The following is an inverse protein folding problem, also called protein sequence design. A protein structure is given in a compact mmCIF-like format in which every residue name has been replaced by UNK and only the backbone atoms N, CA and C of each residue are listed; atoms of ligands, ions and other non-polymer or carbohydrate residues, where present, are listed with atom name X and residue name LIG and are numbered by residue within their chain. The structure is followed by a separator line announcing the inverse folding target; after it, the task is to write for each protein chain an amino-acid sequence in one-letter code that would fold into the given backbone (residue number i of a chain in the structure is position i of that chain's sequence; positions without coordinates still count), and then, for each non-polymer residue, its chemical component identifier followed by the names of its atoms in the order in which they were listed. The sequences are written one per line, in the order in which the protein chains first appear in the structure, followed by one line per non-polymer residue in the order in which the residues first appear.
data_IF_429177623094
#
_entry.id   IF_429177623094
#
_cell.length_a   1.000
_cell.length_b   1.000
_cell.length_c   1.000
_cell.angle_alpha   90.00
_cell.angle_beta   90.00
_cell.angle_gamma   90.00
#
_symmetry.space_group_name_H-M   'P 1'
#
loop_
_entity.id
_entity.type
_entity.pdbx_description
1 polymer ?
#
# COMPACT_ATOMS: atom_id res chain seq x y z
N UNK A 1 24.14 6.56 -14.30
CA UNK A 1 26.24 7.21 -14.13
C UNK A 1 26.29 6.15 -12.80
N UNK A 2 27.81 5.93 -13.77
CA UNK A 2 28.42 4.46 -12.22
C UNK A 2 29.07 5.75 -11.82
N UNK A 3 28.14 5.30 -10.27
CA UNK A 3 29.03 6.22 -9.01
C UNK A 3 29.54 4.78 -8.74
N UNK A 4 31.21 5.11 -8.21
CA UNK A 4 32.56 3.87 -8.01
C UNK A 4 32.07 3.69 -6.42
N UNK A 5 31.95 4.59 -5.83
CA UNK A 5 31.92 4.62 -4.68
C UNK A 5 30.94 3.86 -3.71
N UNK A 6 30.71 3.49 -2.36
CA UNK A 6 30.30 2.45 -1.89
C UNK A 6 30.20 3.31 0.01
N UNK A 7 29.44 3.28 0.72
CA UNK A 7 29.35 3.77 1.70
C UNK A 7 29.03 2.57 2.94
N UNK A 8 29.59 2.31 3.81
CA UNK A 8 29.22 1.71 4.94
C UNK A 8 29.48 1.97 5.83
N UNK A 9 28.21 2.12 6.92
CA UNK A 9 28.19 2.03 8.34
C UNK A 9 28.00 1.21 8.87
N UNK A 10 28.66 0.72 10.58
CA UNK A 10 28.39 0.01 11.23
C UNK A 10 28.74 0.37 12.52
N UNK A 11 27.89 -0.06 13.64
CA UNK A 11 27.10 0.50 14.31
C UNK A 11 26.66 1.64 14.53
N UNK A 12 26.45 2.38 15.06
CA UNK A 12 25.82 4.09 14.71
C UNK A 12 26.50 4.56 14.41
N UNK A 13 26.13 5.80 13.70
CA UNK A 13 26.70 6.67 12.22
C UNK A 13 25.90 7.25 11.65
N UNK A 14 26.55 8.56 11.23
CA UNK A 14 26.12 9.57 10.50
C UNK A 14 27.36 10.27 9.02
N UNK A 15 26.27 9.92 8.12
CA UNK A 15 27.03 10.49 6.73
C UNK A 15 26.13 11.74 6.16
N UNK A 16 27.04 12.64 5.66
CA UNK A 16 26.45 13.79 4.97
C UNK A 16 25.27 13.61 3.31
N UNK A 17 25.24 12.44 3.45
CA UNK A 17 24.43 12.24 1.54
C UNK A 17 25.39 12.08 0.51
N UNK A 18 24.80 12.53 -0.63
CA UNK A 18 25.08 12.61 -2.09
C UNK A 18 25.18 11.03 -2.79
N UNK A 19 25.58 11.29 -3.84
CA UNK A 19 26.15 9.81 -4.69
C UNK A 19 26.92 8.82 -4.29
N UNK A 20 26.00 7.62 -4.54
CA UNK A 20 26.86 6.21 -4.41
C UNK A 20 26.47 5.23 -5.36
N UNK A 21 27.46 4.16 -5.06
CA UNK A 21 26.73 3.15 -5.99
C UNK A 21 26.40 2.08 -5.13
N UNK A 22 26.78 2.11 -3.93
CA UNK A 22 25.74 1.10 -2.86
C UNK A 22 26.24 1.77 -1.43
N UNK A 23 24.94 1.71 -0.44
CA UNK A 23 25.11 2.39 0.57
C UNK A 23 24.64 1.03 1.61
N UNK A 24 25.10 0.66 2.78
CA UNK A 24 24.78 -0.14 3.35
C UNK A 24 24.80 0.12 5.00
N UNK A 25 23.99 0.21 5.62
CA UNK A 25 23.63 0.36 6.93
C UNK A 25 24.09 -0.91 7.92
N UNK A 26 24.67 -1.02 9.05
CA UNK A 26 23.96 -2.35 9.88
C UNK A 26 24.54 -1.44 11.22
N UNK A 27 23.22 -1.51 11.53
CA UNK A 27 22.80 -0.87 13.49
C UNK A 27 22.24 -0.04 13.06
N UNK A 28 22.32 1.65 13.40
CA UNK A 28 21.93 2.53 12.97
C UNK A 28 22.31 3.63 12.42
N UNK A 29 21.99 4.01 11.37
CA UNK A 29 22.58 4.96 10.39
C UNK A 29 21.58 6.22 9.82
N UNK A 30 22.21 7.31 9.61
CA UNK A 30 21.78 8.57 9.47
C UNK A 30 22.22 8.98 8.67
N UNK A 31 21.59 9.68 7.31
CA UNK A 31 22.24 10.14 6.29
C UNK A 31 21.48 11.79 6.14
N UNK A 32 22.15 12.76 6.59
CA UNK A 32 21.86 14.23 6.71
C UNK A 32 21.05 15.42 5.69
N UNK A 33 21.41 14.44 4.52
CA UNK A 33 21.09 15.29 3.35
C UNK A 33 20.34 14.30 2.14
N UNK A 34 19.78 15.04 1.13
CA UNK A 34 19.80 14.08 0.05
C UNK A 34 20.58 13.40 -0.36
N UNK A 35 20.17 11.89 -0.84
CA UNK A 35 20.71 10.39 -1.50
C UNK A 35 20.10 10.44 -2.58
N UNK A 36 21.47 9.75 -3.43
CA UNK A 36 21.03 9.29 -5.20
C UNK A 36 21.94 7.71 -5.01
N UNK A 37 21.30 6.46 -5.24
CA UNK A 37 22.44 5.47 -4.95
C UNK A 37 21.83 4.51 -6.13
N UNK A 38 22.22 3.28 -6.43
CA UNK A 38 22.22 2.41 -7.42
C UNK A 38 21.27 1.62 -6.19
N UNK A 39 22.14 1.17 -4.88
CA UNK A 39 21.66 -0.02 -4.57
C UNK A 39 21.83 0.59 -2.83
N UNK A 40 20.40 0.87 -2.19
CA UNK A 40 20.28 1.42 -0.74
C UNK A 40 20.39 -0.02 0.38
N UNK A 41 20.84 -0.08 0.88
CA UNK A 41 20.59 -1.75 1.88
C UNK A 41 20.71 -1.25 3.33
N UNK A 42 19.55 -1.20 4.69
CA UNK A 42 19.78 -1.74 5.74
C UNK A 42 19.53 -2.88 6.30
N UNK A 43 20.20 -3.02 7.77
CA UNK A 43 20.29 -3.82 8.57
C UNK A 43 20.09 -3.33 9.95
N UNK A 44 18.83 -3.18 10.53
CA UNK A 44 18.81 -2.39 11.78
C UNK A 44 17.99 -0.89 10.96
N UNK A 45 18.72 0.25 11.77
CA UNK A 45 17.43 1.51 11.50
C UNK A 45 18.13 2.11 10.78
N UNK A 46 17.69 2.97 9.76
CA UNK A 46 17.94 4.02 8.94
C UNK A 46 16.98 5.19 8.74
N UNK A 47 17.97 6.33 8.78
CA UNK A 47 16.91 8.01 8.86
C UNK A 47 17.75 8.02 7.41
N UNK A 48 17.27 8.99 6.48
CA UNK A 48 17.28 9.76 5.39
C UNK A 48 16.51 11.18 5.52
N UNK A 49 17.20 12.20 6.16
CA UNK A 49 16.89 13.35 6.26
C UNK A 49 16.46 14.06 5.25
N UNK A 50 17.11 14.23 3.76
CA UNK A 50 16.32 14.49 2.60
C UNK A 50 15.98 13.50 1.56
N UNK A 51 15.52 13.87 0.71
CA UNK A 51 14.89 13.47 -0.71
C UNK A 51 16.25 12.18 -1.02
N UNK A 52 15.22 10.76 -1.57
CA UNK A 52 16.19 9.96 -1.80
C UNK A 52 15.68 8.98 -3.21
N UNK A 53 17.11 9.16 -4.08
CA UNK A 53 16.76 8.89 -5.42
C UNK A 53 17.59 7.46 -5.33
N UNK A 54 17.40 6.01 -6.10
CA UNK A 54 17.21 4.98 -5.32
C UNK A 54 16.67 3.61 -6.37
N UNK A 55 17.75 3.00 -7.31
CA UNK A 55 17.01 2.00 -7.85
C UNK A 55 16.64 0.52 -6.72
N UNK A 56 17.41 0.16 -5.93
CA UNK A 56 16.99 -0.79 -5.36
C UNK A 56 17.19 -0.04 -3.79
N UNK A 57 16.38 -0.54 -3.38
CA UNK A 57 15.98 0.06 -1.66
C UNK A 57 15.76 -1.60 -0.81
N UNK A 58 16.28 -2.11 -0.21
CA UNK A 58 15.78 -3.08 0.62
C UNK A 58 16.03 -2.23 1.94
N UNK A 59 15.01 -2.98 3.17
CA UNK A 59 14.98 -2.54 4.82
C UNK A 59 14.64 -3.87 5.64
N UNK A 60 15.60 -4.31 5.82
CA UNK A 60 15.73 -5.36 7.13
C UNK A 60 15.92 -4.72 8.54
N UNK A 61 14.32 -4.32 9.23
CA UNK A 61 14.64 -3.70 10.38
C UNK A 61 13.51 -2.14 9.47
N UNK A 62 14.37 -1.37 10.34
CA UNK A 62 13.51 0.24 10.46
C UNK A 62 13.92 0.83 9.68
N UNK A 63 13.14 2.01 9.09
CA UNK A 63 13.67 2.81 7.58
C UNK A 63 12.76 4.15 7.80
N UNK A 64 13.27 5.73 7.56
CA UNK A 64 12.67 6.71 7.58
C UNK A 64 12.99 7.34 6.22
N UNK A 65 12.35 7.85 5.48
CA UNK A 65 13.06 8.89 4.48
C UNK A 65 11.65 10.33 4.66
N UNK A 66 12.61 11.30 4.92
CA UNK A 66 12.00 12.84 5.37
C UNK A 66 11.59 13.64 4.26
N UNK A 67 12.23 13.25 3.16
CA UNK A 67 12.15 13.95 1.62
C UNK A 67 11.13 12.91 1.04
N UNK A 68 11.23 13.43 -0.27
CA UNK A 68 10.68 12.86 -1.42
C UNK A 68 11.54 11.01 -1.88
N UNK A 69 10.71 10.39 -2.20
CA UNK A 69 11.22 8.74 -3.09
C UNK A 69 10.92 8.96 -4.24
N UNK A 70 11.98 8.63 -4.98
CA UNK A 70 11.89 7.94 -6.11
C UNK A 70 13.08 6.73 -6.13
N UNK A 71 12.03 6.05 -6.80
CA UNK A 71 12.93 4.62 -6.97
C UNK A 71 12.23 3.50 -8.04
N UNK A 72 13.42 2.56 -8.31
CA UNK A 72 12.60 1.39 -9.15
C UNK A 72 12.29 0.25 -8.54
N UNK A 73 12.80 0.06 -7.40
CA UNK A 73 12.17 -1.11 -6.29
C UNK A 73 12.76 -0.70 -5.24
N UNK A 74 11.33 -0.83 -4.68
CA UNK A 74 11.28 -1.27 -2.70
C UNK A 74 11.32 -2.76 -2.12
N UNK A 75 12.19 -2.99 -1.21
CA UNK A 75 11.79 -4.14 -0.50
C UNK A 75 11.77 -4.20 1.34
N UNK A 76 11.01 -4.14 1.86
CA UNK A 76 10.76 -4.42 3.31
C UNK A 76 10.60 -5.27 3.70
N UNK A 77 11.28 -5.45 4.79
CA UNK A 77 11.23 -6.81 5.70
C UNK A 77 11.17 -5.89 7.44
N UNK A 78 10.08 -5.86 7.82
CA UNK A 78 9.86 -5.05 8.80
C UNK A 78 9.31 -3.52 8.69
N UNK A 79 9.69 -2.25 8.76
CA UNK A 79 8.65 -0.96 8.35
C UNK A 79 9.30 -0.23 8.09
N UNK A 80 8.83 0.77 7.14
CA UNK A 80 9.52 2.31 6.48
C UNK A 80 8.45 3.33 6.53
N UNK A 81 8.83 4.72 6.45
CA UNK A 81 7.74 4.99 6.92
C UNK A 81 8.59 6.56 5.45
N UNK A 82 7.87 7.05 5.12
CA UNK A 82 7.80 8.40 3.66
C UNK A 82 7.24 9.65 4.05
N UNK A 83 7.72 10.70 4.58
CA UNK A 83 7.30 11.62 5.10
C UNK A 83 6.86 12.27 4.09
N UNK A 84 7.18 11.86 2.77
CA UNK A 84 6.88 13.17 1.54
C UNK A 84 5.99 12.51 0.43
N UNK A 85 5.86 12.61 -0.64
CA UNK A 85 5.60 12.14 -1.61
C UNK A 85 6.10 10.98 -2.33
N UNK A 86 5.96 9.38 -2.69
CA UNK A 86 6.67 8.36 -3.23
C UNK A 86 6.58 8.28 -4.26
N UNK A 87 7.58 8.16 -5.39
CA UNK A 87 7.22 7.29 -6.95
C UNK A 87 7.83 5.81 -6.84
N UNK A 88 7.54 4.93 -6.89
CA UNK A 88 8.27 3.39 -6.91
C UNK A 88 7.75 2.79 -7.85
N UNK A 89 8.45 2.31 -8.68
CA UNK A 89 7.45 1.41 -9.86
C UNK A 89 7.66 -0.28 -9.02
N UNK A 90 8.07 -0.67 -8.21
CA UNK A 90 7.60 -2.16 -7.52
C UNK A 90 8.11 -2.22 -5.92
N UNK A 91 7.07 -2.30 -5.66
CA UNK A 91 7.06 -2.55 -4.10
C UNK A 91 6.52 -4.07 -3.54
N UNK A 92 7.79 -4.24 -2.63
CA UNK A 92 7.31 -5.43 -1.94
C UNK A 92 7.88 -5.64 -0.76
N UNK A 93 6.35 -5.64 0.13
CA UNK A 93 6.26 -5.39 1.89
C UNK A 93 6.06 -6.89 2.48
N UNK A 94 6.60 -7.26 3.94
CA UNK A 94 6.81 -7.79 4.56
C UNK A 94 6.50 -7.28 5.92
N UNK A 95 5.51 -6.78 6.39
CA UNK A 95 5.59 -5.30 7.27
C UNK A 95 4.65 -4.09 7.43
N UNK A 96 5.22 -3.22 7.50
CA UNK A 96 4.41 -1.98 7.19
C UNK A 96 5.22 -1.18 6.49
N UNK A 97 4.53 -0.34 5.33
CA UNK A 97 4.81 0.70 4.55
C UNK A 97 3.84 2.18 4.96
N UNK A 98 4.39 3.25 5.06
CA UNK A 98 4.01 4.70 5.32
C UNK A 98 4.13 5.36 4.49
N UNK A 99 2.98 6.13 4.11
CA UNK A 99 3.32 7.33 3.37
C UNK A 99 2.73 8.63 3.54
N UNK A 100 3.34 9.53 3.86
CA UNK A 100 2.36 10.80 4.43
C UNK A 100 2.02 11.54 3.19
N UNK A 101 2.45 11.57 1.87
CA UNK A 101 2.36 11.98 0.95
C UNK A 101 1.38 11.16 -0.02
N UNK A 102 1.10 11.28 -1.13
CA UNK A 102 0.61 10.46 -2.39
C UNK A 102 1.35 9.20 -2.45
N UNK A 103 1.39 8.15 -2.89
CA UNK A 103 1.68 7.05 -3.81
C UNK A 103 2.04 6.67 -4.93
N UNK A 104 2.72 6.56 -5.94
CA UNK A 104 2.69 6.40 -7.06
C UNK A 104 3.23 5.40 -8.15
N UNK A 105 3.39 4.77 -9.24
CA UNK A 105 3.92 2.98 -9.21
C UNK A 105 3.53 2.38 -10.00
N UNK A 106 3.82 1.05 -9.86
CA UNK A 106 3.43 0.24 -11.14
C UNK A 106 2.78 -0.71 -10.46
N UNK A 107 3.68 -1.52 -9.23
CA UNK A 107 3.10 -2.54 -8.82
C UNK A 107 3.28 -2.57 -7.15
N UNK A 108 2.36 -3.07 -6.60
CA UNK A 108 2.39 -2.85 -4.89
C UNK A 108 2.15 -4.44 -4.80
N UNK A 109 2.70 -4.79 -3.78
CA UNK A 109 2.56 -6.42 -3.65
C UNK A 109 3.12 -6.42 -1.40
N UNK A 110 1.99 -6.09 -0.86
CA UNK A 110 1.82 -5.96 0.86
C UNK A 110 1.55 -7.11 1.13
N UNK A 111 2.35 -7.90 2.19
CA UNK A 111 1.95 -8.75 3.44
C UNK A 111 1.89 -7.97 4.69
N UNK A 112 0.91 -7.05 5.24
CA UNK A 112 1.06 -6.75 6.24
C UNK A 112 -0.04 -5.13 6.44
N UNK A 113 0.78 -4.45 6.52
CA UNK A 113 -0.18 -2.77 6.28
C UNK A 113 0.75 -2.07 5.60
N UNK A 114 -0.26 -0.73 4.82
CA UNK A 114 -0.18 -0.10 3.96
C UNK A 114 -1.25 0.95 4.33
N UNK A 115 -0.41 2.24 4.58
CA UNK A 115 -1.04 3.27 4.95
C UNK A 115 -0.33 4.44 4.00
N UNK A 116 -1.22 5.14 3.69
CA UNK A 116 -1.14 6.05 2.66
C UNK A 116 -2.16 7.55 3.05
N UNK A 117 -1.39 8.53 2.99
CA UNK A 117 -2.52 9.87 3.74
C UNK A 117 -2.78 10.42 2.34
N UNK A 118 -1.86 10.67 1.29
CA UNK A 118 -2.35 10.81 0.36
C UNK A 118 -3.28 9.69 -0.44
N UNK A 119 -3.25 10.42 -2.25
CA UNK A 119 -3.72 9.42 -2.91
C UNK A 119 -2.53 8.00 -3.53
N UNK A 120 -3.22 6.84 -3.87
CA UNK A 120 -2.44 5.64 -4.12
C UNK A 120 -2.91 5.69 -5.72
N UNK A 121 -2.22 5.55 -6.45
CA UNK A 121 -2.19 5.82 -8.41
C UNK A 121 -1.06 4.94 -8.62
N UNK A 122 -1.86 3.48 -9.10
CA UNK A 122 -0.36 2.37 -9.08
C UNK A 122 -1.30 1.16 -10.65
N UNK A 123 -0.67 0.71 -11.22
CA UNK A 123 -1.25 -0.29 -11.99
C UNK A 123 -2.03 -1.31 -11.06
N UNK A 124 -1.22 -2.26 -10.50
CA UNK A 124 -1.73 -3.17 -9.89
C UNK A 124 -1.50 -3.41 -8.17
N UNK A 125 -2.46 -3.30 -7.30
CA UNK A 125 -1.97 -3.50 -5.54
C UNK A 125 -2.85 -4.83 -5.41
N UNK A 126 -1.40 -5.61 -4.82
CA UNK A 126 -2.40 -6.67 -4.13
C UNK A 126 -1.56 -7.23 -2.71
N UNK A 127 -3.28 -7.09 -1.78
CA UNK A 127 -2.58 -5.91 -0.31
C UNK A 127 -3.03 -7.97 0.53
N UNK A 128 -2.47 -8.05 1.45
CA UNK A 128 -3.22 -9.65 2.16
C UNK A 128 -2.83 -8.23 3.78
N UNK A 129 -3.44 -8.07 4.61
CA UNK A 129 -3.36 -7.05 5.48
C UNK A 129 -4.39 -5.86 6.18
N UNK A 130 -4.08 -4.96 6.43
CA UNK A 130 -4.56 -3.63 6.46
C UNK A 130 -4.24 -2.68 5.24
N UNK A 131 -4.84 -1.87 5.67
CA UNK A 131 -5.32 -0.97 4.18
C UNK A 131 -5.85 0.55 4.69
N UNK A 132 -4.80 1.13 5.07
CA UNK A 132 -5.76 3.16 4.95
C UNK A 132 -4.99 4.10 4.36
N UNK A 133 -6.03 4.65 3.33
CA UNK A 133 -6.13 5.42 2.69
C UNK A 133 -6.97 6.74 3.10
N UNK A 134 -6.56 8.39 3.58
CA UNK A 134 -7.47 9.36 3.31
C UNK A 134 -7.45 9.89 1.62
N UNK A 135 -7.34 8.78 0.88
CA UNK A 135 -7.39 9.64 -0.38
C UNK A 135 -8.03 8.61 -1.50
N UNK A 136 -8.08 8.88 -2.84
CA UNK A 136 -8.71 7.67 -3.37
C UNK A 136 -7.38 6.92 -3.66
N UNK A 137 -7.99 5.41 -4.08
CA UNK A 137 -6.96 4.21 -4.30
C UNK A 137 -7.73 4.05 -5.67
N UNK A 138 -7.05 4.25 -6.95
CA UNK A 138 -6.55 4.26 -8.11
C UNK A 138 -6.17 3.00 -9.10
N UNK A 139 -6.61 1.76 -9.35
CA UNK A 139 -5.94 0.90 -10.34
C UNK A 139 -6.26 0.07 -11.45
N UNK A 140 -5.46 -0.39 -12.16
CA UNK A 140 -6.34 -1.44 -13.21
C UNK A 140 -6.67 -2.31 -12.47
N UNK A 141 -5.90 -3.18 -11.86
CA UNK A 141 -6.06 -4.42 -10.88
C UNK A 141 -6.00 -3.77 -8.91
N UNK A 142 -7.16 -4.34 -8.47
CA UNK A 142 -7.13 -3.94 -7.18
C UNK A 142 -7.46 -5.19 -6.44
N UNK A 143 -6.78 -6.27 -5.36
CA UNK A 143 -6.89 -7.56 -4.87
C UNK A 143 -6.53 -7.15 -3.07
N UNK A 144 -7.63 -7.21 -2.49
CA UNK A 144 -7.45 -6.75 -1.17
C UNK A 144 -7.59 -8.03 -0.13
N UNK A 145 -6.82 -8.88 -0.03
CA UNK A 145 -7.16 -10.11 1.51
C UNK A 145 -7.14 -9.57 2.57
N UNK A 146 -8.27 -9.01 3.27
CA UNK A 146 -8.61 -8.56 4.30
C UNK A 146 -8.20 -9.42 5.51
N UNK A 147 -6.92 -9.09 6.85
CA UNK A 147 -6.47 -9.67 7.48
C UNK A 147 -6.85 -8.83 9.33
N UNK A 148 -7.02 -7.96 9.02
CA UNK A 148 -7.18 -6.88 10.51
C UNK A 148 -8.19 -6.18 10.37
N UNK A 149 -8.82 -5.88 11.63
CA UNK A 149 -9.88 -4.62 11.38
C UNK A 149 -9.44 -3.14 11.39
N UNK A 150 -10.56 -2.50 10.71
CA UNK A 150 -10.09 -1.03 10.72
C UNK A 150 -9.05 -0.43 9.10
N UNK A 151 -9.53 -1.43 7.92
CA UNK A 151 -8.82 -0.97 6.78
C UNK A 151 -9.78 0.28 6.77
N UNK A 152 -9.68 1.29 5.86
CA UNK A 152 -10.36 2.39 5.69
C UNK A 152 -9.71 3.14 4.06
N UNK A 153 -10.62 3.50 3.22
CA UNK A 153 -10.10 4.13 1.95
C UNK A 153 -11.04 5.15 1.63
N UNK A 154 -10.80 6.43 1.39
CA UNK A 154 -11.64 7.36 1.00
C UNK A 154 -12.58 6.87 -0.25
N UNK A 155 -12.33 6.64 -1.54
CA UNK A 155 -12.68 6.14 -2.68
C UNK A 155 -11.69 5.38 -2.93
N UNK A 156 -12.07 4.52 -3.87
CA UNK A 156 -11.24 3.01 -4.40
C UNK A 156 -12.32 3.08 -6.46
N UNK A 157 -11.11 3.42 -7.12
CA UNK A 157 -11.38 3.41 -8.62
C UNK A 157 -10.80 2.43 -9.22
N UNK A 158 -11.09 1.53 -10.13
CA UNK A 158 -10.29 0.55 -10.88
C UNK A 158 -11.29 -0.31 -11.71
N UNK A 159 -10.23 -0.57 -12.67
CA UNK A 159 -11.08 -1.67 -13.89
C UNK A 159 -11.82 -3.09 -13.21
N UNK A 160 -10.75 -3.77 -12.10
CA UNK A 160 -11.22 -4.69 -11.46
C UNK A 160 -10.65 -4.53 -10.41
N UNK A 161 -11.93 -5.02 -9.58
CA UNK A 161 -12.00 -5.08 -7.91
C UNK A 161 -12.29 -6.22 -7.27
N UNK A 162 -11.09 -6.66 -6.64
CA UNK A 162 -11.68 -7.74 -5.59
C UNK A 162 -11.48 -7.39 -4.39
N UNK A 163 -11.92 -7.18 -3.19
CA UNK A 163 -11.78 -7.39 -1.97
C UNK A 163 -12.94 -8.83 -1.43
N UNK A 164 -11.62 -9.16 -0.64
CA UNK A 164 -12.10 -10.60 -0.19
C UNK A 164 -12.02 -10.80 1.37
N UNK A 165 -12.32 -11.19 1.72
CA UNK A 165 -11.45 -11.55 3.57
C UNK A 165 -11.29 -13.07 3.41
N UNK A 166 -9.82 -12.56 4.11
CA UNK A 166 -8.90 -13.99 4.34
C UNK A 166 -9.43 -15.04 5.30
N UNK A 167 -9.96 -16.30 4.95
CA UNK A 167 -10.16 -17.51 6.01
C UNK A 167 -9.51 -17.72 7.24
N UNK A 168 -9.94 -17.75 8.03
CA UNK A 168 -9.26 -17.74 9.93
C UNK A 168 -8.34 -18.70 9.91
N UNK A 169 -7.56 -19.02 10.43
CA UNK A 169 -6.15 -20.65 10.61
C UNK A 169 -6.91 -20.25 12.25
N UNK A 170 -7.69 -19.67 12.95
CA UNK A 170 -7.50 -19.48 14.97
C UNK A 170 -8.88 -19.24 15.03
N UNK A 171 -9.88 -20.29 15.47
CA UNK A 171 -11.57 -20.35 15.13
C UNK A 171 -12.13 -19.27 16.99
N UNK A 172 -10.67 -18.61 17.43
CA UNK A 172 -11.20 -17.96 18.29
C UNK A 172 -10.80 -16.42 18.63
N UNK A 173 -10.52 -15.67 17.33
CA UNK A 173 -10.28 -14.00 17.36
C UNK A 173 -11.47 -13.38 17.16
N UNK A 174 -12.27 -12.67 17.37
CA UNK A 174 -13.29 -12.06 17.35
C UNK A 174 -13.41 -10.73 15.89
N UNK A 175 -11.43 -10.08 15.74
CA UNK A 175 -11.48 -9.45 14.68
C UNK A 175 -11.76 -10.12 12.99
N UNK A 176 -13.03 -9.19 13.23
CA UNK A 176 -13.05 -9.60 11.14
C UNK A 176 -12.90 -8.55 10.93
N UNK A 177 -11.60 -8.59 9.63
CA UNK A 177 -11.09 -7.74 9.21
C UNK A 177 -12.35 -7.11 8.13
N UNK A 178 -12.64 -5.50 8.48
CA UNK A 178 -13.46 -5.09 7.02
C UNK A 178 -12.92 -3.89 6.36
N UNK A 179 -13.20 -3.67 5.75
CA UNK A 179 -13.35 -2.40 4.78
C UNK A 179 -14.38 -1.23 4.63
N UNK A 180 -13.80 -0.13 5.28
CA UNK A 180 -14.65 1.01 4.97
C UNK A 180 -14.27 1.76 3.84
N UNK A 181 -15.24 2.22 3.20
CA UNK A 181 -15.18 3.57 1.53
C UNK A 181 -16.20 4.07 1.77
N UNK A 182 -16.46 5.35 1.24
CA UNK A 182 -17.31 6.01 1.02
C UNK A 182 -17.99 5.34 -0.72
N UNK A 183 -17.26 5.51 -1.53
CA UNK A 183 -17.07 5.22 -2.83
C UNK A 183 -16.57 3.45 -3.65
N UNK A 184 -16.56 2.78 -4.49
CA UNK A 184 -16.15 2.04 -5.12
C UNK A 184 -16.53 1.91 -6.87
N UNK A 185 -16.23 2.48 -7.58
CA UNK A 185 -16.34 2.82 -8.48
C UNK A 185 -15.63 1.24 -9.51
N UNK A 186 -15.93 1.02 -10.70
CA UNK A 186 -14.99 0.19 -11.62
C UNK A 186 -16.04 -0.70 -12.37
N UNK A 187 -14.88 -1.73 -13.42
CA UNK A 187 -16.10 -2.26 -14.10
C UNK A 187 -16.08 -3.52 -13.53
N UNK A 188 -15.57 -4.39 -12.66
CA UNK A 188 -15.87 -5.75 -12.35
C UNK A 188 -15.23 -6.07 -10.94
N UNK A 189 -16.60 -5.49 -10.36
CA UNK A 189 -16.54 -5.07 -8.68
C UNK A 189 -16.45 -6.57 -7.95
N UNK A 190 -16.13 -7.03 -7.12
CA UNK A 190 -16.11 -8.80 -5.91
C UNK A 190 -15.99 -7.55 -5.09
N UNK A 191 -16.86 -7.76 -3.89
CA UNK A 191 -16.53 -7.56 -2.15
C UNK A 191 -16.79 -8.38 -1.37
N UNK A 192 -16.19 -8.43 -0.43
CA UNK A 192 -16.58 -9.09 0.80
C UNK A 192 -16.27 -8.40 1.99
N UNK A 193 -17.17 -8.40 3.27
CA UNK A 193 -16.80 -7.29 4.28
C UNK A 193 -16.75 -6.10 4.41
N UNK A 194 -17.30 -5.62 3.44
CA UNK A 194 -16.69 -4.00 2.82
C UNK A 194 -18.29 -3.59 3.39
N UNK A 195 -17.94 -1.83 4.04
CA UNK A 195 -19.17 -1.07 4.47
C UNK A 195 -18.95 -0.25 2.77
N UNK A 196 -20.11 0.18 2.38
CA UNK A 196 -19.59 1.76 1.43
C UNK A 196 -21.28 1.92 1.38
N UNK A 197 -21.18 3.23 0.73
CA UNK A 197 -22.07 4.44 0.70
C UNK A 197 -22.64 3.91 -0.56
N UNK A 198 -22.16 4.23 -1.63
CA UNK A 198 -22.12 3.73 -3.00
C UNK A 198 -20.89 2.65 -4.02
N UNK A 199 -21.42 1.52 -4.72
CA UNK A 199 -20.88 0.74 -5.14
C UNK A 199 -21.63 0.90 -6.82
N UNK A 200 -20.44 1.26 -7.42
CA UNK A 200 -20.95 1.74 -9.39
C UNK A 200 -19.77 0.65 -10.16
N UNK A 201 -20.89 -0.07 -10.94
CA UNK A 201 -20.04 -0.49 -11.90
C UNK A 201 -20.71 -1.52 -13.05
N UNK A 202 -19.81 -2.30 -13.91
CA UNK A 202 -20.68 -3.11 -14.98
C UNK A 202 -21.31 -4.31 -14.31
N UNK A 203 -20.29 -5.24 -13.79
CA UNK A 203 -20.70 -6.15 -13.29
C UNK A 203 -20.27 -6.30 -11.28
N UNK A 204 -21.05 -6.34 -10.49
CA UNK A 204 -21.21 -6.09 -9.18
C UNK A 204 -21.49 -7.01 -8.63
N UNK A 205 -20.84 -8.37 -7.66
CA UNK A 205 -20.78 -9.00 -7.13
C UNK A 205 -21.13 -8.80 -5.61
N UNK A 206 -21.96 -8.49 -4.93
CA UNK A 206 -21.60 -8.28 -3.34
C UNK A 206 -21.78 -9.54 -2.70
N UNK A 207 -20.63 -9.65 -1.90
CA UNK A 207 -20.83 -10.90 -1.24
C UNK A 207 -20.89 -10.96 0.76
N UNK A 208 -20.73 -11.95 1.47
CA UNK A 208 -21.05 -11.99 2.74
C UNK A 208 -20.66 -10.95 3.55
N UNK A 209 -21.12 -10.05 4.50
CA UNK A 209 -20.50 -9.35 5.82
C UNK A 209 -20.35 -8.12 4.74
N UNK A 210 -21.22 -7.71 3.63
CA UNK A 210 -21.03 -6.49 3.33
C UNK A 210 -22.30 -5.90 3.79
N UNK A 211 -22.30 -4.27 3.84
CA UNK A 211 -23.51 -2.96 4.09
C UNK A 211 -22.86 -2.00 3.08
N UNK A 212 -24.08 -2.52 1.75
CA UNK A 212 -24.16 -1.18 0.99
C UNK A 212 -25.25 -0.16 0.83
N UNK A 213 -25.17 0.87 0.62
CA UNK A 213 -26.19 1.75 1.10
C UNK A 213 -26.73 1.34 -0.35
N UNK A 214 -25.95 2.00 -1.14
CA UNK A 214 -26.79 2.08 -2.97
C UNK A 214 -25.51 1.28 -3.98
N UNK A 215 -26.63 0.44 -4.81
CA UNK A 215 -25.53 -0.48 -5.76
C UNK A 215 -25.88 -0.22 -7.21
N UNK A 216 -25.23 0.93 -8.11
CA UNK A 216 -25.21 0.86 -9.24
C UNK A 216 -25.03 0.18 -10.25
N UNK A 217 -25.30 -0.68 -10.97
CA UNK A 217 -24.88 -1.09 -12.32
C UNK A 217 -25.17 -1.47 -13.35
N UNK A 218 -24.50 -1.12 -14.33
CA UNK A 218 -24.87 -1.96 -16.24
C UNK A 218 -25.42 -2.77 -16.72
N UNK A 219 -24.55 -3.68 -16.35
CA UNK A 219 -24.82 -4.87 -16.88
C UNK A 219 -25.24 -6.24 -16.01
N UNK A 220 -24.63 -5.93 -14.94
CA UNK A 220 -25.03 -7.10 -14.37
C UNK A 220 -24.81 -7.18 -12.40
N UNK A 221 -25.88 -7.59 -11.74
CA UNK A 221 -25.98 -7.43 -9.97
C UNK A 221 -26.17 -8.49 -9.51
N UNK A 222 -25.06 -9.46 -8.33
CA UNK A 222 -25.41 -10.49 -8.12
C UNK A 222 -25.48 -9.85 -6.68
N UNK A 223 -26.25 -10.31 -5.49
CA UNK A 223 -26.13 -10.76 -4.14
C UNK A 223 -25.94 -11.59 -3.47
N UNK A 224 -24.81 -11.85 -2.81
CA UNK A 224 -25.12 -13.20 -2.04
C UNK A 224 -25.33 -13.26 -0.31
N UNK A 225 -25.28 -14.42 -0.27
CA UNK A 225 -26.37 -14.76 1.15
C UNK A 225 -25.52 -14.22 1.79
N UNK A 226 -26.31 -13.26 2.48
CA UNK A 226 -25.59 -12.47 4.18
C UNK A 226 -25.10 -11.19 4.28
N UNK A 227 -25.38 -10.67 1.94
CA UNK A 227 -25.14 -9.58 2.39
C UNK A 227 -26.05 -8.28 2.36
N UNK A 228 -25.66 -7.12 3.20
CA UNK A 228 -26.94 -6.18 3.38
C UNK A 228 -26.59 -5.31 1.99
N UNK A 229 -27.51 -5.04 0.86
CA UNK A 229 -27.94 -3.86 0.20
C UNK A 229 -28.71 -3.17 0.69
N UNK A 230 -29.10 -1.79 0.66
CA UNK A 230 -30.18 -1.10 0.71
C UNK A 230 -31.04 -0.83 -0.55
N UNK A 231 -30.46 -0.21 -1.02
CA UNK A 231 -30.92 0.12 -2.56
C UNK A 231 -29.82 -0.59 -3.48
N UNK A 232 -30.78 -0.84 -4.94
CA UNK A 232 -30.26 -1.05 -5.93
C UNK A 232 -30.89 -1.15 -7.21
N UNK A 233 -30.08 -0.32 -8.63
CA UNK A 233 -30.44 0.01 -9.39
C UNK A 233 -29.82 -0.32 -10.80
N UNK A 234 -30.18 -0.53 -11.83
CA UNK A 234 -29.49 -0.67 -12.73
C UNK A 234 -29.90 0.74 -13.88
N UNK A 235 -28.74 1.47 -14.52
CA UNK A 235 -28.45 2.61 -14.65
C UNK A 235 -27.97 2.56 -16.66
#
# INVERSE_FOLDING_TARGET
MEHQHSLTVNGSGISAGGDYNKVKIRGEGTISNDMSCNEFKTYGTSEVCGNMKVKSYVVYGDSEVQGNVDAESVKVYGNTQMHSDAHIEKIKVRGMIEVKGKLTGDFVDVKGALNVKGDIEVEELSLTGGLESDGLLNAENIEISLRYEGSKVREIGGQKITVRKKARFIPFTNHAGSLQTSIIEGDDIYLEHTIAEVVRGNNVTIGPGCEISIVEYHTSFNQKSNAVVKEHKQI
#
